data_IF_042832368384
#
_entry.id   IF_042832368384
#
_cell.length_a   1.000
_cell.length_b   1.000
_cell.length_c   1.000
_cell.angle_alpha   90.00
_cell.angle_beta   90.00
_cell.angle_gamma   90.00
#
_symmetry.space_group_name_H-M   'P 1'
#
loop_
_entity.id
_entity.type
_entity.pdbx_description
1 polymer ?
#
# COMPACT_ATOMS: atom_id res chain seq x y z
N UNK A 1 15.61 3.71 -12.55
CA UNK A 1 16.40 4.04 -11.34
C UNK A 1 15.33 5.19 -11.05
N UNK A 2 15.45 5.61 -10.16
CA UNK A 2 15.12 6.84 -9.12
C UNK A 2 15.83 8.06 -9.09
N UNK A 3 15.45 9.02 -9.29
CA UNK A 3 16.22 10.47 -9.00
C UNK A 3 15.84 11.32 -7.44
N UNK A 4 16.72 11.86 -6.86
CA UNK A 4 16.57 12.83 -6.38
C UNK A 4 14.94 13.57 -6.29
N UNK A 5 14.25 13.46 -5.70
CA UNK A 5 12.97 14.09 -5.98
C UNK A 5 11.53 13.72 -6.67
N UNK A 6 11.99 12.51 -6.96
CA UNK A 6 11.48 11.29 -7.51
C UNK A 6 10.28 10.48 -5.96
N UNK A 7 9.21 10.32 -6.31
CA UNK A 7 8.29 9.51 -5.51
C UNK A 7 8.12 7.96 -5.84
N UNK A 8 8.43 7.26 -5.03
CA UNK A 8 8.40 6.02 -4.37
C UNK A 8 8.01 5.54 -3.68
N UNK A 9 7.24 4.34 -3.96
CA UNK A 9 5.97 3.58 -2.97
C UNK A 9 7.14 2.65 -2.47
N UNK A 10 7.56 1.95 -0.69
CA UNK A 10 8.18 1.26 -0.28
C UNK A 10 7.14 0.54 0.40
N UNK A 11 7.17 -0.92 0.13
CA UNK A 11 5.85 -1.67 0.89
C UNK A 11 5.85 -1.56 1.74
N UNK A 12 4.44 -1.44 2.29
CA UNK A 12 3.73 -1.41 4.10
C UNK A 12 4.17 -0.37 4.60
N UNK A 13 5.21 0.80 3.91
CA UNK A 13 5.07 1.95 4.60
C UNK A 13 4.55 3.40 3.57
N UNK A 14 4.50 3.14 2.52
CA UNK A 14 3.43 4.10 1.83
C UNK A 14 4.85 5.24 0.84
N UNK A 15 4.35 5.88 0.30
CA UNK A 15 4.70 6.62 -0.10
C UNK A 15 6.13 7.73 0.53
N UNK A 16 7.27 8.05 -0.60
CA UNK A 16 7.97 8.34 0.15
C UNK A 16 8.86 9.62 -1.26
N UNK A 17 9.70 10.45 -0.95
CA UNK A 17 10.57 11.17 -1.90
C UNK A 17 11.90 10.59 -1.96
N UNK A 18 12.60 10.60 -2.47
CA UNK A 18 13.72 10.14 -2.67
C UNK A 18 14.60 11.56 -2.32
N UNK A 19 15.06 11.58 -1.55
CA UNK A 19 15.85 13.35 -0.86
C UNK A 19 17.17 13.11 -0.91
N UNK A 20 17.93 12.21 -1.56
CA UNK A 20 19.38 11.47 -1.76
C UNK A 20 19.78 10.45 -2.18
N UNK A 21 20.66 10.37 -3.09
CA UNK A 21 21.16 8.77 -3.20
C UNK A 21 22.67 9.18 -2.78
N UNK A 22 22.60 8.55 -1.74
CA UNK A 22 24.09 8.29 -1.01
C UNK A 22 25.29 7.36 -1.65
N UNK A 23 26.17 7.67 -1.41
CA UNK A 23 27.40 6.18 -1.88
C UNK A 23 28.41 6.54 -0.85
N UNK A 24 28.37 4.83 0.05
CA UNK A 24 28.95 4.54 1.26
C UNK A 24 30.28 3.55 0.83
N UNK A 25 31.68 3.80 1.52
CA UNK A 25 31.85 2.40 1.68
C UNK A 25 31.65 1.50 2.74
N UNK A 26 30.89 0.48 2.99
CA UNK A 26 30.71 -0.61 3.64
C UNK A 26 31.90 -2.09 3.67
N UNK A 27 32.79 -2.41 4.17
CA UNK A 27 33.50 -3.72 4.65
C UNK A 27 34.40 -3.31 2.66
N UNK A 28 34.69 -2.41 2.74
CA UNK A 28 35.71 -2.61 1.35
C UNK A 28 34.82 -2.14 0.22
N UNK A 29 33.82 -1.87 0.25
CA UNK A 29 32.73 -2.09 -1.05
C UNK A 29 32.37 -1.11 -1.53
N UNK A 30 31.75 -0.17 -2.68
CA UNK A 30 30.98 0.59 -2.82
C UNK A 30 29.15 0.74 -2.52
N UNK A 31 28.93 1.31 -1.73
CA UNK A 31 26.82 0.61 -2.00
C UNK A 31 26.50 2.31 -2.04
N UNK A 32 25.47 1.87 -3.13
CA UNK A 32 24.97 3.01 -2.92
C UNK A 32 23.33 3.25 -2.81
N UNK A 33 23.02 4.40 -1.89
CA UNK A 33 21.63 4.20 -1.23
C UNK A 33 20.80 4.92 -1.60
N UNK A 34 19.06 4.71 -1.74
CA UNK A 34 18.72 5.88 -2.29
C UNK A 34 17.80 6.10 -0.86
N UNK A 35 17.66 7.75 -0.23
CA UNK A 35 17.35 8.07 1.19
C UNK A 35 16.11 8.28 1.13
N UNK A 36 15.31 7.60 1.34
CA UNK A 36 13.81 7.72 1.12
C UNK A 36 13.24 8.32 2.04
N UNK A 37 12.19 9.49 2.17
CA UNK A 37 11.59 10.11 3.58
C UNK A 37 10.37 10.26 3.06
N UNK A 38 9.36 8.90 4.21
CA UNK A 38 7.92 8.26 4.19
C UNK A 38 7.31 10.00 3.98
N UNK A 39 6.10 9.87 3.19
CA UNK A 39 5.39 11.46 3.68
C UNK A 39 4.93 11.14 4.46
N UNK A 40 4.25 12.79 5.34
CA UNK A 40 3.84 12.39 6.42
C UNK A 40 4.04 11.67 7.95
N UNK A 41 5.54 11.11 7.90
CA UNK A 41 5.96 10.60 8.70
C UNK A 41 7.51 11.13 9.07
N UNK A 42 8.58 10.89 9.80
CA UNK A 42 9.79 11.38 10.52
C UNK A 42 10.79 10.25 10.08
N UNK A 43 10.18 8.66 9.63
CA UNK A 43 10.83 7.80 9.08
C UNK A 43 11.61 7.98 7.80
N UNK A 44 12.75 7.76 7.75
CA UNK A 44 13.79 7.49 7.12
C UNK A 44 14.53 6.00 6.42
N UNK A 45 14.15 5.87 5.29
CA UNK A 45 14.42 4.69 4.81
C UNK A 45 15.78 4.64 4.35
N UNK A 46 16.52 4.31 4.27
CA UNK A 46 17.77 4.03 3.35
C UNK A 46 17.97 2.49 2.71
N UNK A 47 17.71 2.45 1.17
CA UNK A 47 17.77 1.40 0.19
C UNK A 47 18.21 0.97 -0.55
N UNK A 48 19.72 0.05 -0.65
CA UNK A 48 20.60 0.14 -1.63
C UNK A 48 19.99 -0.27 -2.97
N UNK A 49 20.68 0.65 -3.82
CA UNK A 49 20.07 0.86 -5.71
C UNK A 49 19.83 -0.55 -5.83
N UNK A 50 20.90 -1.58 -5.60
CA UNK A 50 20.71 -2.56 -6.07
C UNK A 50 19.74 -3.55 -5.76
N UNK A 51 19.36 -3.64 -4.29
CA UNK A 51 18.18 -4.18 -4.02
C UNK A 51 16.88 -3.60 -4.00
N UNK A 52 16.49 -2.18 -4.82
CA UNK A 52 15.15 -1.85 -4.80
C UNK A 52 14.61 -2.44 -5.26
N UNK A 53 14.54 -3.57 -6.24
CA UNK A 53 13.50 -3.67 -7.19
C UNK A 53 13.15 -5.13 -6.07
N UNK A 54 14.04 -5.89 -5.51
CA UNK A 54 13.76 -6.77 -4.89
C UNK A 54 13.15 -6.76 -3.27
N UNK A 55 13.10 -5.43 -2.84
CA UNK A 55 12.21 -4.80 -1.65
C UNK A 55 11.17 -4.63 -1.65
N UNK A 56 10.85 -4.32 -4.06
CA UNK A 56 9.94 -4.06 -4.33
C UNK A 56 9.23 -2.64 -4.39
N UNK A 57 10.48 -1.90 -4.26
CA UNK A 57 10.29 -0.40 -4.56
C UNK A 57 9.88 0.11 -5.96
N UNK A 58 9.07 0.72 -5.78
CA UNK A 58 8.46 1.19 -7.50
C UNK A 58 7.34 2.47 -7.26
N UNK A 59 7.28 3.12 -8.51
CA UNK A 59 6.86 4.41 -8.58
C UNK A 59 5.21 4.15 -8.77
N UNK A 60 4.96 5.24 -8.17
CA UNK A 60 3.61 5.33 -7.90
C UNK A 60 2.87 5.45 -8.93
N UNK A 61 1.44 4.45 -8.76
CA UNK A 61 1.09 4.15 -10.20
C UNK A 61 0.55 5.40 -11.33
N UNK A 62 0.63 4.66 -12.37
CA UNK A 62 -0.18 6.04 -13.44
C UNK A 62 -1.85 6.21 -13.45
N UNK A 63 -2.41 7.86 -13.86
CA UNK A 63 -3.60 8.27 -13.90
C UNK A 63 -4.53 6.31 -14.24
N UNK A 64 -4.08 6.01 -15.41
CA UNK A 64 -4.65 5.12 -16.21
C UNK A 64 -4.72 3.62 -15.52
N UNK A 65 -4.22 3.37 -14.36
CA UNK A 65 -4.36 2.29 -13.27
C UNK A 65 -5.68 2.81 -12.69
N UNK A 66 -5.60 3.67 -12.23
CA UNK A 66 -7.19 3.93 -11.26
C UNK A 66 -8.08 3.18 -11.47
N UNK A 67 -8.52 3.51 -12.68
CA UNK A 67 -10.12 2.53 -13.05
C UNK A 67 -10.37 1.11 -12.44
N UNK A 68 -8.70 0.58 -12.13
CA UNK A 68 -8.93 -0.69 -12.22
C UNK A 68 -9.10 -0.78 -10.65
N UNK A 69 -8.41 -0.04 -9.86
CA UNK A 69 -8.82 0.21 -8.58
C UNK A 69 -10.05 0.43 -8.19
N UNK A 70 -10.63 1.06 -8.60
CA UNK A 70 -12.27 1.21 -8.03
C UNK A 70 -12.93 -0.07 -8.57
N UNK A 71 -12.29 -0.80 -9.79
CA UNK A 71 -13.41 -1.51 -9.90
C UNK A 71 -12.98 -2.58 -8.72
N UNK A 72 -11.71 -2.91 -8.16
CA UNK A 72 -11.28 -3.45 -7.56
C UNK A 72 -12.57 -3.42 -6.09
N UNK A 73 -12.08 -2.21 -5.56
CA UNK A 73 -13.17 -1.94 -4.47
C UNK A 73 -14.60 -2.29 -4.38
N UNK A 74 -15.26 -2.08 -5.81
CA UNK A 74 -16.23 -2.51 -6.43
C UNK A 74 -17.27 -3.91 -6.71
N UNK A 75 -16.22 -4.55 -6.85
CA UNK A 75 -16.51 -5.91 -7.11
C UNK A 75 -16.66 -6.46 -5.71
N UNK A 76 -17.63 -7.53 -5.32
CA UNK A 76 -18.19 -7.87 -4.12
C UNK A 76 -17.12 -9.62 -4.83
N UNK A 77 -16.17 -9.95 -3.54
CA UNK A 77 -15.55 -11.04 -3.43
C UNK A 77 -16.82 -12.23 -3.72
N UNK A 78 -16.51 -13.16 -5.05
CA UNK A 78 -17.59 -14.37 -4.38
C UNK A 78 -17.79 -15.22 -2.55
N UNK A 79 -18.31 -15.87 -2.94
CA UNK A 79 -18.92 -16.60 -2.03
C UNK A 79 -17.96 -17.18 -1.43
N UNK A 80 -17.45 -17.51 -2.06
CA UNK A 80 -15.94 -18.71 -1.68
C UNK A 80 -14.87 -18.18 -1.22
N UNK A 81 -15.28 -16.26 -1.61
CA UNK A 81 -13.28 -15.80 -0.76
C UNK A 81 -13.90 -15.80 0.19
N UNK A 82 -14.85 -15.06 0.86
CA UNK A 82 -14.91 -14.93 1.94
C UNK A 82 -15.21 -16.43 3.07
N UNK A 83 -15.64 -17.26 2.78
CA UNK A 83 -16.15 -18.67 3.17
C UNK A 83 -15.29 -19.66 3.16
N UNK A 84 -14.25 -19.94 2.35
CA UNK A 84 -12.89 -20.88 2.12
C UNK A 84 -12.98 -21.73 2.89
N UNK A 85 -13.69 -21.78 4.42
CA UNK A 85 -12.83 -22.87 5.28
C UNK A 85 -11.53 -21.99 5.91
N UNK A 86 -10.58 -21.19 5.39
CA UNK A 86 -9.58 -20.93 5.52
C UNK A 86 -9.94 -20.14 7.59
N UNK A 87 -8.39 -20.73 8.44
CA UNK A 87 -8.55 -20.44 9.62
C UNK A 87 -8.35 -18.77 9.67
N UNK A 88 -8.51 -18.23 10.74
CA UNK A 88 -8.28 -17.12 11.09
C UNK A 88 -7.12 -16.79 10.63
N UNK A 89 -6.47 -17.32 11.23
CA UNK A 89 -4.68 -16.95 10.96
C UNK A 89 -3.82 -17.16 9.81
N UNK A 90 -4.62 -17.71 8.83
CA UNK A 90 -4.32 -18.04 7.54
C UNK A 90 -4.67 -16.80 6.94
N UNK A 91 -6.03 -16.32 6.80
CA UNK A 91 -6.57 -14.72 6.62
C UNK A 91 -6.03 -14.04 6.89
N UNK A 92 -5.05 -13.61 8.12
CA UNK A 92 -4.63 -12.59 8.81
C UNK A 92 -3.10 -12.45 7.61
N UNK A 93 -2.63 -13.77 7.66
CA UNK A 93 -1.32 -13.71 6.88
C UNK A 93 -1.63 -13.59 5.57
N UNK A 94 -1.87 -13.61 4.84
CA UNK A 94 -2.75 -13.68 3.57
C UNK A 94 -2.67 -12.06 3.33
N UNK A 95 -3.78 -11.96 4.62
CA UNK A 95 -3.84 -9.90 4.11
C UNK A 95 -2.75 -9.04 4.27
N UNK A 96 -2.12 -10.19 5.76
CA UNK A 96 -0.49 -9.07 5.74
C UNK A 96 0.57 -9.35 4.59
N UNK A 97 0.23 -10.33 4.05
CA UNK A 97 1.63 -11.17 2.87
C UNK A 97 0.83 -9.83 1.70
N UNK A 98 -0.13 -9.28 1.15
CA UNK A 98 -0.92 -8.79 0.30
C UNK A 98 -0.48 -7.20 0.61
N UNK A 99 -0.55 -6.80 1.77
CA UNK A 99 0.36 -5.48 2.04
C UNK A 99 1.52 -5.22 2.08
N UNK A 100 1.96 -6.35 2.61
CA UNK A 100 3.47 -6.36 2.05
C UNK A 100 4.05 -6.04 0.48
N UNK A 101 3.33 -7.01 -0.54
CA UNK A 101 3.53 -6.73 -1.20
C UNK A 101 3.69 -5.85 -2.12
N UNK A 102 3.39 -4.84 -2.16
CA UNK A 102 3.21 -3.35 -2.76
C UNK A 102 2.78 -2.86 -3.59
N UNK A 103 1.74 -4.52 -4.24
CA UNK A 103 0.78 -3.65 -5.18
C UNK A 103 -0.39 -3.22 -4.85
N UNK A 104 -0.57 -2.03 -5.43
CA UNK A 104 -1.85 -1.11 -5.00
C UNK A 104 -3.43 -2.05 -5.40
N UNK A 105 -3.07 -2.90 -5.82
CA UNK A 105 -4.24 -3.81 -6.18
C UNK A 105 -4.61 -4.70 -5.49
N UNK A 106 -3.26 -5.44 -4.57
CA UNK A 106 -3.37 -6.43 -3.65
C UNK A 106 -4.01 -5.73 -2.09
N UNK A 107 -3.64 -4.11 -2.10
CA UNK A 107 -3.80 -3.70 -1.13
C UNK A 107 -5.63 -3.13 -1.01
N UNK A 108 -5.94 -2.97 -2.38
CA UNK A 108 -7.58 -2.37 -2.67
C UNK A 108 -7.99 -4.03 -2.36
N UNK A 109 -7.70 -5.43 -2.95
CA UNK A 109 -8.25 -6.55 -2.25
C UNK A 109 -8.41 -6.54 -0.69
N UNK A 110 -7.61 -5.90 0.29
CA UNK A 110 -7.56 -6.04 1.01
C UNK A 110 -8.42 -5.19 2.05
N UNK A 111 -8.47 -3.62 1.49
CA UNK A 111 -9.38 -2.81 1.77
C UNK A 111 -10.94 -3.03 1.56
N UNK A 112 -11.31 -3.65 0.58
CA UNK A 112 -12.71 -4.12 0.23
C UNK A 112 -12.90 -5.29 1.12
N UNK A 113 -12.45 -6.51 1.05
CA UNK A 113 -12.68 -7.93 1.88
C UNK A 113 -12.52 -7.36 3.13
N UNK A 114 -12.25 -6.63 4.22
CA UNK A 114 -12.08 -6.44 5.88
C UNK A 114 -12.98 -5.33 5.51
N UNK A 115 -13.31 -4.32 4.77
CA UNK A 115 -14.47 -3.39 4.79
C UNK A 115 -15.77 -3.86 4.98
N UNK A 116 -16.31 -5.66 3.95
CA UNK A 116 -17.08 -5.97 4.15
C UNK A 116 -17.03 -6.98 5.24
N UNK A 117 -16.43 -7.59 5.78
CA UNK A 117 -16.06 -8.08 6.51
C UNK A 117 -16.61 -7.39 7.86
N UNK A 118 -16.22 -6.13 8.07
CA UNK A 118 -17.10 -5.04 8.93
C UNK A 118 -18.16 -4.95 9.22
N UNK A 119 -19.04 -5.00 7.86
CA UNK A 119 -20.22 -4.92 8.02
C UNK A 119 -21.24 -6.34 8.46
N UNK A 120 -20.54 -7.65 8.62
CA UNK A 120 -21.17 -8.10 9.12
C UNK A 120 -20.51 -9.06 10.50
N UNK A 121 -19.63 -8.47 10.66
CA UNK A 121 -19.37 -8.66 12.24
C UNK A 121 -18.29 -7.31 12.86
N UNK A 122 -18.01 -7.24 14.40
CA UNK A 122 -17.29 -6.61 14.72
C UNK A 122 -15.62 -7.37 14.66
N UNK A 123 -14.74 -6.50 13.74
CA UNK A 123 -13.29 -6.89 13.59
C UNK A 123 -12.59 -7.17 14.81
N UNK A 124 -11.25 -7.78 14.89
CA UNK A 124 -10.89 -8.16 15.81
C UNK A 124 -9.61 -6.70 16.03
N UNK A 125 -9.00 -6.47 16.74
CA UNK A 125 -7.84 -5.68 16.89
C UNK A 125 -6.95 -5.43 15.49
N UNK A 126 -6.46 -6.62 15.36
CA UNK A 126 -5.27 -7.37 14.24
C UNK A 126 -6.17 -6.85 12.74
N UNK A 127 -7.25 -7.12 12.20
CA UNK A 127 -8.10 -6.82 11.57
C UNK A 127 -8.85 -5.24 11.11
N UNK A 128 -8.86 -4.44 12.15
CA UNK A 128 -8.67 -2.96 11.96
C UNK A 128 -7.69 -2.30 11.80
N UNK A 129 -6.56 -3.01 12.47
CA UNK A 129 -5.09 -2.43 12.21
C UNK A 129 -5.03 -2.62 10.45
N UNK A 130 -5.02 -3.53 10.24
CA UNK A 130 -4.84 -3.73 8.65
C UNK A 130 -6.02 -3.30 7.96
N UNK A 131 -7.27 -2.81 8.18
CA UNK A 131 -8.35 -2.26 7.14
C UNK A 131 -7.32 -0.30 7.25
N UNK A 132 -7.23 0.41 8.55
CA UNK A 132 -6.84 1.39 8.37
C UNK A 132 -5.71 1.20 8.03
N UNK A 133 -4.70 0.42 7.93
CA UNK A 133 -3.24 0.35 7.35
C UNK A 133 -3.72 0.43 5.49
N UNK A 134 -4.53 -0.20 5.24
CA UNK A 134 -4.71 -0.77 3.76
C UNK A 134 -5.63 0.79 3.46
N UNK A 135 -6.53 1.36 3.90
CA UNK A 135 -7.31 2.72 3.64
C UNK A 135 -6.02 3.71 3.33
N UNK A 136 -5.23 3.94 4.58
CA UNK A 136 -4.36 4.56 4.92
C UNK A 136 -3.29 4.65 3.49
N UNK A 137 -2.62 3.54 3.17
CA UNK A 137 -1.34 3.26 1.93
C UNK A 137 -2.52 3.70 0.78
N UNK A 138 -3.63 3.44 0.29
CA UNK A 138 -4.13 3.56 -1.18
C UNK A 138 -4.28 4.59 -0.82
N UNK A 139 -5.31 5.45 0.41
CA UNK A 139 -5.25 6.94 0.42
C UNK A 139 -4.63 7.84 0.13
N UNK A 140 -2.90 7.54 0.41
CA UNK A 140 -1.50 8.67 0.40
C UNK A 140 -1.56 8.32 -0.77
N UNK A 141 -1.40 6.85 -1.86
CA UNK A 141 -1.34 6.69 -3.09
C UNK A 141 -2.20 7.53 -4.52
N UNK A 142 -3.39 7.19 -3.96
CA UNK A 142 -4.34 7.68 -4.91
C UNK A 142 -4.70 9.20 -4.71
N UNK A 143 -4.43 10.01 -3.56
CA UNK A 143 -4.15 11.53 -3.60
C UNK A 143 -2.88 12.26 -4.45
N UNK A 144 -1.87 11.46 -4.57
CA UNK A 144 -0.83 11.94 -5.27
C UNK A 144 -0.70 12.19 -6.86
N UNK A 145 -1.52 10.62 -7.17
CA UNK A 145 -2.05 9.89 -8.33
C UNK A 145 -3.32 11.56 -9.08
N UNK A 146 -4.41 11.37 -8.51
CA UNK A 146 -5.15 12.30 -8.78
C UNK A 146 -5.30 14.17 -8.33
N UNK A 147 -4.15 14.09 -7.84
CA UNK A 147 -4.04 15.53 -7.33
C UNK A 147 -5.12 16.65 -6.40
N UNK A 148 -5.23 15.21 -5.47
CA UNK A 148 -6.66 15.86 -4.93
C UNK A 148 -5.86 15.74 -3.52
N UNK A 149 -6.75 16.41 -2.20
CA UNK A 149 -7.22 15.86 -0.88
C UNK A 149 -7.07 14.78 -0.57
N UNK A 150 -6.31 14.32 0.56
CA UNK A 150 -6.15 13.03 1.25
C UNK A 150 -8.28 12.72 1.60
N UNK A 151 -8.46 14.01 2.46
CA UNK A 151 -9.95 13.51 2.82
C UNK A 151 -10.80 13.50 1.50
N UNK A 152 -10.77 14.06 0.63
CA UNK A 152 -11.72 13.96 -0.46
C UNK A 152 -11.32 12.44 -0.88
N UNK A 153 -10.31 12.02 -1.23
CA UNK A 153 -10.31 10.41 -1.29
C UNK A 153 -10.72 9.41 -0.74
N UNK A 154 -10.25 9.52 0.33
CA UNK A 154 -10.73 8.62 1.59
C UNK A 154 -12.52 8.61 1.83
N UNK A 155 -13.36 10.18 1.34
CA UNK A 155 -14.73 9.79 1.59
C UNK A 155 -14.62 9.28 -0.03
N UNK A 156 -14.35 9.32 -1.16
CA UNK A 156 -14.43 8.85 -2.55
C UNK A 156 -14.33 7.27 -2.01
N UNK A 157 -13.51 6.40 -1.32
CA UNK A 157 -13.22 4.85 -1.39
C UNK A 157 -13.92 4.18 -0.24
N UNK A 158 -14.82 5.44 0.74
CA UNK A 158 -15.75 4.42 1.81
C UNK A 158 -16.75 4.64 1.01
N UNK A 159 -17.42 6.08 -0.04
CA UNK A 159 -18.55 5.63 -0.60
C UNK A 159 -18.67 4.00 -1.57
N UNK A 160 -17.21 4.03 -2.71
CA UNK A 160 -17.51 2.96 -2.83
C UNK A 160 -17.77 1.33 -2.34
N UNK A 161 -17.14 1.37 -1.52
CA UNK A 161 -17.16 -0.18 -0.65
C UNK A 161 -18.20 0.25 0.02
N UNK A 162 -19.36 1.31 0.65
CA UNK A 162 -20.63 0.93 1.04
C UNK A 162 -21.65 1.10 0.38
N UNK A 163 -21.39 0.93 -1.06
CA UNK A 163 -21.84 1.49 -2.01
C UNK A 163 -21.95 -0.73 -2.80
N UNK A 164 -21.79 -1.14 -1.92
CA UNK A 164 -21.31 -2.68 -2.88
C UNK A 164 -22.56 -3.71 -2.43
#
# INVERSE_FOLDING_TARGET
MFKVGDLAVYPAQGVGRVEAVESRQIAGHHVTFYVLHILGKDTIIRVPTANANAVGLRQVIEEEQVPRVYEILRRRPSARGADSGLTWNKRFRDYNNKLKSGSVFDIAEVLRDLFLLKADKDLSFGERRLLDTALHLLTKELAIVLESAEANVETQLRGMLQNN
#
